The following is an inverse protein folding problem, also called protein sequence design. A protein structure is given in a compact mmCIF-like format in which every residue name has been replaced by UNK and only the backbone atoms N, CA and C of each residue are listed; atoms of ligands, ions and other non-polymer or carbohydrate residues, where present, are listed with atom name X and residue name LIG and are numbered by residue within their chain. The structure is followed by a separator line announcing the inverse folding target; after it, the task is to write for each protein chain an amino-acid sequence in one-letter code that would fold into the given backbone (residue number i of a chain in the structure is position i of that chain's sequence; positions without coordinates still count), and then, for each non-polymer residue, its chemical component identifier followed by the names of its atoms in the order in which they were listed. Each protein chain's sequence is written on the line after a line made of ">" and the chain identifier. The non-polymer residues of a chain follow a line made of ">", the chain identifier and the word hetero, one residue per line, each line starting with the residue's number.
data_IF_315910290304
#
_entry.id   IF_315910290304
#
_cell.length_a   1.000
_cell.length_b   1.000
_cell.length_c   1.000
_cell.angle_alpha   90.00
_cell.angle_beta   90.00
_cell.angle_gamma   90.00
#
_symmetry.space_group_name_H-M   'P 1'
#
loop_
_entity.id
_entity.type
_entity.pdbx_description
1 polymer ?
#
# COMPACT_ATOMS: atom_id res chain seq x y z
N UNK A 1 -7.70 2.42 0.08
CA UNK A 1 -6.57 1.23 -1.31
C UNK A 1 -6.32 0.24 -1.36
N UNK A 2 -5.98 -0.57 -0.58
CA UNK A 2 -5.96 -2.03 -0.40
C UNK A 2 -7.28 -2.63 -0.86
N UNK A 3 -8.01 -2.43 -0.40
CA UNK A 3 -9.95 -3.12 -0.78
C UNK A 3 -10.06 -2.62 -1.95
N UNK A 4 -9.78 -1.28 -2.90
CA UNK A 4 -9.53 -1.07 -4.02
C UNK A 4 -9.10 -2.14 -5.33
N UNK A 5 -7.18 -2.29 -4.73
CA UNK A 5 -6.39 -2.75 -5.41
C UNK A 5 -7.31 -4.17 -5.57
N UNK A 6 -7.84 -4.94 -4.32
CA UNK A 6 -8.18 -6.36 -4.48
C UNK A 6 -9.09 -6.57 -5.36
N UNK A 7 -10.13 -5.45 -5.27
CA UNK A 7 -11.26 -5.83 -6.29
C UNK A 7 -10.83 -5.92 -7.61
N UNK A 8 -9.37 -4.67 -7.62
CA UNK A 8 -9.68 -4.80 -9.44
C UNK A 8 -8.66 -6.18 -9.33
N UNK A 9 -7.30 -6.69 -8.79
CA UNK A 9 -7.24 -7.59 -9.46
C UNK A 9 -8.05 -8.85 -8.90
N UNK A 10 -9.18 -8.82 -8.42
CA UNK A 10 -9.90 -10.09 -8.42
C UNK A 10 -10.78 -10.02 -10.03
N UNK A 11 -10.76 -8.76 -10.43
CA UNK A 11 -12.05 -8.64 -12.03
C UNK A 11 -10.90 -8.94 -12.99
N UNK A 12 -10.00 -8.25 -12.98
CA UNK A 12 -8.73 -7.87 -14.23
C UNK A 12 -7.79 -8.80 -13.82
N UNK A 13 -7.09 -9.72 -13.00
CA UNK A 13 -6.02 -10.09 -13.10
C UNK A 13 -6.22 -12.13 -12.53
N UNK A 14 -7.10 -11.81 -11.47
CA UNK A 14 -7.53 -13.33 -11.12
C UNK A 14 -8.81 -13.84 -11.76
N UNK A 15 -9.61 -13.07 -12.19
CA UNK A 15 -10.76 -13.02 -13.13
C UNK A 15 -11.38 -13.88 -11.95
N UNK A 16 -12.09 -13.19 -10.74
CA UNK A 16 -12.72 -14.24 -10.25
C UNK A 16 -13.49 -12.78 -9.84
N UNK A 17 -14.86 -13.62 -9.05
CA UNK A 17 -15.80 -12.62 -8.44
C UNK A 17 -16.31 -12.97 -7.01
N UNK A 18 -15.09 -12.88 -6.15
CA UNK A 18 -15.56 -13.02 -4.65
C UNK A 18 -16.50 -12.58 -3.71
N UNK A 19 -17.29 -12.94 -3.17
CA UNK A 19 -18.41 -12.34 -1.74
C UNK A 19 -17.52 -12.06 -0.83
N UNK A 20 -17.18 -10.70 -0.46
CA UNK A 20 -16.61 -9.92 0.37
C UNK A 20 -17.31 -10.27 1.69
N UNK A 21 -16.54 -10.21 2.77
CA UNK A 21 -17.39 -9.98 3.96
C UNK A 21 -16.18 -9.09 5.01
N UNK A 22 -16.46 -8.07 5.55
CA UNK A 22 -15.85 -7.03 6.76
C UNK A 22 -15.79 -7.81 7.93
N UNK A 23 -14.94 -8.15 8.61
CA UNK A 23 -13.98 -8.82 10.20
C UNK A 23 -13.38 -8.10 10.47
N UNK A 24 -13.04 -8.09 11.47
CA UNK A 24 -11.68 -8.02 12.24
C UNK A 24 -10.51 -8.41 12.19
N UNK A 25 -9.45 -7.65 11.79
CA UNK A 25 -8.32 -8.14 11.56
C UNK A 25 -7.46 -9.47 12.37
N UNK A 26 -8.04 -10.26 12.28
CA UNK A 26 -7.57 -11.49 13.02
C UNK A 26 -7.79 -12.93 12.20
N UNK A 27 -6.41 -13.67 11.45
CA UNK A 27 -6.42 -14.10 10.23
C UNK A 27 -6.96 -15.69 10.42
N UNK A 28 -7.24 -16.32 11.98
CA UNK A 28 -7.81 -17.41 12.30
C UNK A 28 -8.92 -17.43 12.53
N UNK A 29 -9.76 -16.08 13.07
CA UNK A 29 -11.34 -16.15 12.87
C UNK A 29 -12.12 -15.91 11.16
N UNK A 30 -10.97 -14.58 10.50
CA UNK A 30 -11.26 -14.83 9.12
C UNK A 30 -11.00 -16.22 8.06
N UNK A 31 -10.58 -16.77 8.36
CA UNK A 31 -9.62 -18.35 7.75
C UNK A 31 -10.91 -19.03 8.47
N UNK A 32 -11.85 -19.11 9.06
CA UNK A 32 -12.66 -20.33 9.84
C UNK A 32 -14.06 -20.03 9.20
N UNK A 33 -14.02 -19.46 8.17
CA UNK A 33 -15.32 -18.23 7.78
C UNK A 33 -14.91 -18.29 6.11
N UNK A 34 -13.67 -17.79 6.13
CA UNK A 34 -13.50 -17.36 4.51
C UNK A 34 -12.41 -18.19 3.72
N UNK A 35 -12.63 -18.42 2.67
CA UNK A 35 -11.29 -19.28 1.69
C UNK A 35 -10.19 -18.19 1.66
N UNK A 36 -10.16 -17.14 2.13
CA UNK A 36 -9.03 -16.09 2.07
C UNK A 36 -9.47 -14.95 2.87
N UNK A 37 -8.02 -14.25 3.07
CA UNK A 37 -8.27 -12.70 4.13
C UNK A 37 -7.62 -12.02 3.79
N UNK A 38 -7.50 -10.30 3.62
CA UNK A 38 -7.26 -9.32 3.22
C UNK A 38 -6.39 -9.10 4.59
N UNK A 39 -5.39 -8.63 4.95
CA UNK A 39 -4.88 -7.99 6.02
C UNK A 39 -4.19 -6.62 5.43
N UNK A 40 -4.02 -5.78 6.20
CA UNK A 40 -3.00 -4.61 5.60
C UNK A 40 -2.03 -4.24 7.04
N UNK A 41 -1.68 -3.45 6.96
CA UNK A 41 -0.79 -2.19 8.00
C UNK A 41 0.39 -3.76 8.74
N UNK A 42 0.31 -3.13 9.98
CA UNK A 42 1.14 -3.94 11.09
C UNK A 42 0.80 -5.45 10.86
N UNK A 43 -0.83 -5.71 10.87
CA UNK A 43 -1.06 -6.52 11.37
C UNK A 43 -0.55 -7.42 9.71
N UNK A 44 -0.80 -7.10 8.70
CA UNK A 44 0.05 -7.69 7.75
C UNK A 44 1.34 -8.08 7.81
N UNK A 45 2.24 -6.65 8.42
CA UNK A 45 3.44 -7.03 7.98
C UNK A 45 4.01 -7.96 9.21
N UNK A 46 3.57 -8.06 10.51
CA UNK A 46 3.85 -8.76 11.49
C UNK A 46 3.26 -10.04 12.05
N UNK A 47 2.36 -10.41 11.04
CA UNK A 47 1.38 -12.21 11.17
C UNK A 47 2.81 -13.23 10.34
N UNK A 48 2.75 -13.87 11.40
CA UNK A 48 3.97 -15.11 11.10
C UNK A 48 3.03 -16.14 10.11
N UNK A 49 3.45 -16.04 8.74
CA UNK A 49 2.39 -17.00 7.52
C UNK A 49 3.07 -18.30 8.12
N UNK A 50 4.25 -18.51 8.35
CA UNK A 50 5.00 -20.24 8.19
C UNK A 50 4.36 -21.10 9.13
N UNK A 51 3.45 -20.37 10.88
CA UNK A 51 2.79 -21.56 11.49
C UNK A 51 1.77 -21.86 11.21
N UNK A 52 1.21 -21.45 9.55
CA UNK A 52 -0.23 -21.94 9.25
C UNK A 52 0.19 -22.43 8.33
N UNK A 53 -0.13 -24.16 8.47
CA UNK A 53 -0.03 -25.10 7.33
C UNK A 53 -1.05 -24.74 6.38
N UNK A 54 0.10 -25.06 5.12
CA UNK A 54 -1.46 -25.03 3.95
C UNK A 54 -1.74 -23.34 3.20
N UNK A 55 -1.29 -22.38 3.39
CA UNK A 55 -1.77 -21.29 3.49
C UNK A 55 -0.48 -20.85 2.04
N UNK A 56 -1.69 -20.20 1.19
CA UNK A 56 -0.72 -19.15 0.20
C UNK A 56 -0.83 -18.12 0.34
N UNK A 57 0.00 -17.33 0.46
CA UNK A 57 0.53 -15.57 0.89
C UNK A 57 0.54 -15.10 -0.62
N UNK A 58 -0.39 -14.20 -0.80
CA UNK A 58 -0.14 -13.19 -1.67
C UNK A 58 -0.18 -11.97 -1.66
N UNK A 59 0.66 -11.30 -2.06
CA UNK A 59 1.09 -9.48 -2.11
C UNK A 59 0.84 -8.71 -3.38
N UNK A 60 -0.49 -8.24 -2.54
CA UNK A 60 -1.09 -7.17 -3.25
C UNK A 60 -0.60 -6.42 -4.58
N UNK A 61 0.68 -5.98 -4.37
CA UNK A 61 2.14 -5.25 -4.87
C UNK A 61 2.84 -5.93 -6.29
N UNK A 62 3.23 -6.86 -5.74
CA UNK A 62 3.73 -8.04 -6.36
C UNK A 62 2.34 -8.24 -7.53
N UNK A 63 1.18 -8.56 -7.62
CA UNK A 63 0.68 -8.91 -8.22
C UNK A 63 -0.02 -7.81 -9.23
N UNK A 64 -0.21 -6.89 -8.60
CA UNK A 64 -0.30 -5.67 -9.51
C UNK A 64 1.12 -5.02 -10.48
N UNK A 65 1.86 -5.54 -9.87
CA UNK A 65 2.97 -5.34 -10.81
C UNK A 65 3.23 -6.26 -12.05
N UNK A 66 2.66 -7.71 -11.78
CA UNK A 66 2.92 -8.70 -12.22
C UNK A 66 1.59 -8.29 -13.57
N UNK A 67 0.62 -7.94 -13.06
CA UNK A 67 -0.68 -7.75 -14.22
C UNK A 67 -0.19 -6.44 -14.98
N UNK A 68 0.33 -5.38 -14.86
CA UNK A 68 0.32 -4.01 -15.54
C UNK A 68 2.21 -3.70 -15.70
N UNK A 69 3.44 -4.07 -15.12
CA UNK A 69 4.49 -3.66 -14.80
C UNK A 69 4.83 -2.86 -14.42
N UNK A 70 3.78 -1.70 -13.61
CA UNK A 70 4.17 -0.67 -13.15
C UNK A 70 4.03 -0.79 -11.63
N UNK A 71 4.99 0.16 -10.84
CA UNK A 71 4.55 0.13 -9.48
C UNK A 71 3.37 0.87 -8.95
N UNK A 72 3.19 0.33 -7.53
CA UNK A 72 1.90 0.52 -6.68
C UNK A 72 1.82 1.57 -5.78
N UNK A 73 0.89 2.69 -6.01
CA UNK A 73 1.22 4.09 -5.14
C UNK A 73 0.30 3.98 -4.11
N UNK A 74 0.75 3.31 -3.02
CA UNK A 74 -0.03 3.14 -1.50
C UNK A 74 -0.45 4.13 -1.04
N UNK A 75 0.07 5.20 -1.08
CA UNK A 75 -0.04 6.55 -0.26
C UNK A 75 0.73 7.17 -0.86
N UNK A 76 0.07 8.58 -0.90
CA UNK A 76 0.50 10.16 -1.13
C UNK A 76 -0.35 11.16 -0.79
N UNK A 77 0.73 12.24 -0.08
CA UNK A 77 0.25 13.69 0.34
C UNK A 77 -0.59 14.21 -1.01
N UNK A 78 -1.55 14.64 -0.15
CA UNK A 78 -2.91 15.56 -1.10
C UNK A 78 -3.28 16.18 -0.08
N UNK A 79 -3.33 17.78 -0.97
CA UNK A 79 -3.61 19.26 0.07
C UNK A 79 -4.63 19.68 -1.01
N UNK A 80 -5.57 20.90 -0.49
CA UNK A 80 -6.61 21.37 -1.07
C UNK A 80 -5.93 22.45 -1.99
N UNK A 81 -6.63 22.88 -2.61
CA UNK A 81 -5.79 23.72 -3.65
C UNK A 81 -5.58 24.96 -3.13
N UNK A 82 -4.57 25.62 -3.68
CA UNK A 82 -4.40 26.77 -3.24
C UNK A 82 -3.91 27.38 -1.63
N UNK A 83 -3.98 26.16 -1.17
CA UNK A 83 -3.52 25.98 0.56
C UNK A 83 -2.17 26.15 0.86
N UNK A 84 -1.27 25.37 0.25
CA UNK A 84 0.10 24.61 0.08
C UNK A 84 0.76 25.49 -0.72
N UNK A 85 1.92 26.29 -0.08
CA UNK A 85 2.97 27.15 -0.93
C UNK A 85 3.93 26.40 -1.07
N UNK A 86 5.11 27.00 -2.23
CA UNK A 86 6.48 26.18 -2.34
C UNK A 86 6.64 25.90 -1.34
N UNK A 87 7.22 27.14 -0.49
CA UNK A 87 7.87 26.84 0.66
C UNK A 87 7.59 25.81 1.59
N UNK A 88 6.13 25.24 1.43
CA UNK A 88 4.88 24.17 2.59
C UNK A 88 5.59 22.77 1.78
N UNK A 89 5.68 22.70 0.79
CA UNK A 89 6.14 21.11 -0.71
C UNK A 89 7.92 21.24 -0.15
N UNK A 90 8.67 22.24 -0.09
CA UNK A 90 10.22 22.12 0.26
C UNK A 90 10.36 21.84 1.53
N UNK A 91 9.48 22.26 2.85
CA UNK A 91 9.41 21.37 3.92
C UNK A 91 8.89 20.08 4.22
N UNK A 92 8.36 19.75 3.44
CA UNK A 92 7.84 18.23 3.50
C UNK A 92 8.75 17.55 2.63
N UNK A 93 9.47 17.91 1.53
CA UNK A 93 10.79 17.36 0.95
C UNK A 93 11.74 17.27 1.73
N UNK A 94 11.88 18.28 2.25
CA UNK A 94 12.86 18.09 3.04
C UNK A 94 12.88 17.11 4.44
N UNK A 95 11.40 16.93 4.69
CA UNK A 95 11.69 15.67 5.72
C UNK A 95 11.52 14.72 5.68
N UNK A 96 11.24 14.33 4.27
CA UNK A 96 10.85 12.96 3.58
C UNK A 96 12.50 12.87 3.23
N UNK A 97 13.26 13.49 2.89
CA UNK A 97 14.63 12.95 2.89
C UNK A 97 15.24 12.65 4.09
N UNK A 98 15.18 13.31 5.35
CA UNK A 98 15.78 13.74 6.08
C UNK A 98 15.33 12.77 6.99
N UNK A 99 13.83 11.90 6.85
CA UNK A 99 13.37 10.63 7.41
C UNK A 99 13.88 9.46 6.36
N UNK A 100 14.37 9.24 5.14
CA UNK A 100 15.23 8.14 4.92
C UNK A 100 16.36 8.12 5.24
N UNK A 101 16.60 9.18 5.38
CA UNK A 101 18.48 9.65 6.04
C UNK A 101 18.69 8.35 7.56
N UNK A 102 17.40 8.68 8.17
CA UNK A 102 16.97 8.50 9.62
C UNK A 102 15.96 7.40 9.98
N UNK A 103 15.93 6.04 9.37
CA UNK A 103 15.22 4.71 9.20
C UNK A 103 15.58 4.32 10.26
N UNK A 104 16.29 4.20 11.21
CA UNK A 104 16.87 3.49 11.86
C UNK A 104 16.49 3.81 13.50
N UNK A 105 16.79 5.38 13.45
CA UNK A 105 16.23 6.12 14.64
C UNK A 105 14.54 6.11 14.39
N UNK A 106 13.67 5.93 13.42
CA UNK A 106 12.35 6.24 13.14
C UNK A 106 11.92 4.51 13.29
N UNK A 107 12.41 3.64 13.25
CA UNK A 107 11.94 2.34 13.81
C UNK A 107 11.58 2.06 14.98
N UNK A 108 13.30 2.66 15.57
CA UNK A 108 13.48 2.37 16.77
C UNK A 108 12.34 3.36 18.26
N UNK A 109 11.65 4.03 17.40
CA UNK A 109 10.62 5.44 18.00
C UNK A 109 9.31 4.71 18.00
N UNK A 110 8.90 3.20 17.42
CA UNK A 110 8.04 2.45 17.22
C UNK A 110 7.44 1.92 18.27
N UNK A 111 8.51 1.35 19.01
CA UNK A 111 8.04 0.58 20.68
C UNK A 111 7.84 -0.46 19.79
N UNK A 112 8.37 -0.79 18.86
CA UNK A 112 7.74 -2.53 18.56
C UNK A 112 8.60 -3.81 19.73
N UNK A 113 7.15 -5.13 19.71
CA UNK A 113 7.28 -6.09 20.60
C UNK A 113 8.72 -6.49 21.06
N UNK A 114 9.41 -6.89 19.65
CA UNK A 114 10.70 -7.50 20.20
C UNK A 114 11.69 -7.51 18.62
N UNK A 115 12.97 -7.91 18.95
CA UNK A 115 13.97 -7.43 17.65
C UNK A 115 13.59 -8.14 16.79
N UNK A 116 12.68 -9.07 16.32
CA UNK A 116 12.45 -9.90 15.21
C UNK A 116 11.32 -8.61 14.25
N UNK A 117 10.45 -8.10 15.00
CA UNK A 117 9.79 -6.58 14.58
C UNK A 117 10.53 -5.47 14.27
N UNK A 118 11.91 -5.25 15.03
CA UNK A 118 12.33 -4.31 14.87
C UNK A 118 12.94 -4.44 12.80
N UNK A 119 13.86 -5.74 13.04
CA UNK A 119 14.57 -6.42 11.53
C UNK A 119 13.94 -6.43 10.59
N UNK A 120 12.30 -6.55 10.53
CA UNK A 120 11.40 -6.90 9.67
C UNK A 120 11.01 -5.27 9.26
N UNK A 121 10.90 -4.21 10.00
CA UNK A 121 10.33 -3.21 9.86
C UNK A 121 11.43 -2.38 9.19
N UNK A 122 12.66 -2.62 9.77
CA UNK A 122 13.62 -1.74 9.08
C UNK A 122 13.96 -2.71 7.42
N UNK A 123 13.85 -3.54 7.47
CA UNK A 123 14.01 -4.61 6.29
C UNK A 123 12.65 -3.84 4.97
N UNK A 124 11.63 -3.65 5.99
CA UNK A 124 10.15 -3.49 4.83
C UNK A 124 10.84 -1.86 4.41
N UNK A 125 10.96 -0.31 5.35
CA UNK A 125 11.47 0.73 4.87
C UNK A 125 12.24 0.85 3.62
N UNK A 126 13.62 -0.65 4.15
CA UNK A 126 15.06 0.16 3.09
C UNK A 126 14.10 -0.27 1.98
N UNK A 127 13.62 -2.13 1.62
CA UNK A 127 13.26 -2.54 0.11
C UNK A 127 12.30 -2.31 -0.02
N UNK A 128 11.07 -1.69 0.36
CA UNK A 128 9.53 -2.47 -0.41
C UNK A 128 9.03 -0.91 0.14
N UNK A 129 9.82 0.28 0.60
CA UNK A 129 9.04 1.21 0.68
C UNK A 129 9.69 2.64 -0.29
N UNK A 130 9.44 2.87 -1.46
CA UNK A 130 9.79 4.22 -2.47
C UNK A 130 8.95 5.17 -1.75
N UNK A 131 9.95 6.41 -0.94
CA UNK A 131 9.28 7.42 -0.92
C UNK A 131 9.35 8.52 -2.02
N UNK A 132 9.19 8.19 -3.19
CA UNK A 132 9.28 8.90 -3.91
C UNK A 132 8.21 9.27 -5.13
N UNK A 133 7.45 10.00 -5.43
CA UNK A 133 6.35 9.73 -7.10
C UNK A 133 7.26 10.10 -7.90
N UNK A 134 7.79 9.24 -8.57
CA UNK A 134 8.53 9.62 -10.14
C UNK A 134 7.55 9.47 -11.28
N UNK A 135 8.04 8.97 -12.46
CA UNK A 135 6.93 9.13 -13.66
C UNK A 135 6.72 7.56 -13.94
N UNK A 136 7.21 6.43 -12.93
CA UNK A 136 6.75 5.09 -13.48
C UNK A 136 5.11 4.98 -12.24
N UNK A 137 6.05 5.33 -11.26
CA UNK A 137 4.72 5.78 -9.98
C UNK A 137 3.59 6.47 -10.27
N UNK A 138 3.90 7.42 -10.93
CA UNK A 138 2.69 8.14 -11.56
C UNK A 138 2.05 7.58 -12.79
N UNK A 139 2.43 6.86 -13.64
CA UNK A 139 1.96 5.93 -14.31
C UNK A 139 1.25 4.92 -13.60
N UNK A 140 1.47 4.60 -12.68
CA UNK A 140 0.96 3.27 -11.99
C UNK A 140 -0.79 3.64 -11.44
N UNK A 141 -0.27 4.95 -10.70
CA UNK A 141 -1.75 5.74 -9.74
C UNK A 141 -2.35 6.14 -10.95
N UNK A 142 -2.04 6.53 -12.29
CA UNK A 142 -2.76 6.88 -13.22
C UNK A 142 -3.80 5.58 -14.05
N UNK A 143 -2.63 4.16 -13.75
CA UNK A 143 -3.18 3.26 -14.06
C UNK A 143 -4.06 2.29 -13.30
N UNK A 144 -3.94 2.47 -11.96
CA UNK A 144 -4.85 2.27 -11.07
C UNK A 144 -5.72 3.13 -11.28
N UNK A 145 -6.11 4.70 -11.01
CA UNK A 145 -7.53 5.19 -11.32
C UNK A 145 -8.73 4.82 -12.53
N UNK A 146 -7.79 4.43 -13.48
CA UNK A 146 -8.25 3.88 -14.48
C UNK A 146 -9.05 2.68 -14.42
N UNK A 147 -8.22 1.80 -13.42
CA UNK A 147 -8.59 -0.01 -13.28
C UNK A 147 -10.11 0.44 -12.34
N UNK A 148 -9.99 1.52 -11.37
CA UNK A 148 -10.74 1.41 -10.39
C UNK A 148 -12.09 1.77 -10.75
N UNK A 149 -12.09 2.83 -12.04
CA UNK A 149 -12.95 3.33 -12.78
C UNK A 149 -13.82 2.20 -13.57
N UNK A 150 -13.30 1.19 -13.96
CA UNK A 150 -13.83 -0.12 -14.89
C UNK A 150 -13.98 -0.77 -14.43
N UNK A 151 -14.02 -0.93 -12.91
CA UNK A 151 -14.57 -1.90 -11.93
C UNK A 151 -15.74 -1.67 -11.02
N UNK A 152 -15.66 0.22 -11.18
CA UNK A 152 -16.52 0.40 -10.37
C UNK A 152 -16.55 1.04 -9.09
N UNK A 153 -15.14 0.66 -9.02
CA UNK A 153 -14.60 1.19 -7.48
C UNK A 153 -14.94 3.24 -6.93
N UNK A 154 -14.58 3.32 -7.82
CA UNK A 154 -14.77 5.48 -8.37
C UNK A 154 -15.61 5.32 -9.43
N UNK A 155 -16.81 6.34 -9.12
CA UNK A 155 -17.51 6.88 -9.85
C UNK A 155 -17.19 7.73 -11.44
N UNK A 156 -16.41 8.06 -11.11
CA UNK A 156 -15.10 8.97 -12.31
C UNK A 156 -13.97 8.63 -11.95
N UNK A 157 -13.02 9.45 -13.02
CA UNK A 157 -11.60 9.22 -12.66
C UNK A 157 -11.40 11.13 -13.27
N UNK A 158 -10.72 11.73 -12.12
CA UNK A 158 -10.38 13.15 -12.18
C UNK A 158 -8.67 12.82 -12.17
N UNK A 159 -8.11 13.24 -13.38
CA UNK A 159 -6.74 13.42 -13.17
C UNK A 159 -6.14 14.14 -12.16
N UNK A 160 -5.06 13.44 -11.09
CA UNK A 160 -4.55 14.64 -10.55
C UNK A 160 -3.66 15.42 -10.23
N UNK A 161 -4.09 17.01 -9.78
CA UNK A 161 -3.52 18.44 -9.87
C UNK A 161 -2.04 18.12 -8.87
N UNK A 162 -0.73 18.65 -9.53
CA UNK A 162 0.36 18.82 -8.65
C UNK A 162 0.02 19.98 -8.05
N UNK A 163 0.90 20.44 -7.23
CA UNK A 163 1.36 21.22 -6.49
C UNK A 163 2.99 21.63 -7.23
N UNK A 164 3.21 22.85 -7.66
CA UNK A 164 4.53 23.44 -8.56
C UNK A 164 5.36 23.55 -7.46
N UNK A 165 6.31 22.68 -8.05
CA UNK A 165 7.94 22.90 -7.05
C UNK A 165 8.61 24.24 -7.23
#
# INVERSE_FOLDING_TARGET
>A
TAFALLRILCAQWFEIEPKLHIMAPDLDSMLKRCDAALLIGDTALFTEHETVVDLDKVDLGEEWTAMCGLPFVWAFWVGRNDVLTPDHVNALLTARDSGVQSLDAIVKSQNLANEDQVDIARAYLENNVYFSLLDDELSGLRRFYEAALDVGVVPKNEAPLFYAS
#
